data_IF_110224590408
#
_entry.id   IF_110224590408
#
_cell.length_a   1.000
_cell.length_b   1.000
_cell.length_c   1.000
_cell.angle_alpha   90.00
_cell.angle_beta   90.00
_cell.angle_gamma   90.00
#
_symmetry.space_group_name_H-M   'P 1'
#
loop_
_entity.id
_entity.type
_entity.pdbx_description
1 polymer ?
#
# COMPACT_ATOMS: atom_id res chain seq x y z
N UNK A 1 -20.13 43.89 -35.95
CA UNK A 1 -19.87 42.59 -35.12
C UNK A 1 -18.61 42.37 -35.16
N UNK A 2 -17.96 42.96 -33.74
CA UNK A 2 -16.29 43.32 -33.44
C UNK A 2 -17.13 43.27 -31.59
N UNK A 3 -17.98 43.66 -31.18
CA UNK A 3 -18.33 43.70 -29.36
C UNK A 3 -18.35 42.06 -29.15
N UNK A 4 -19.45 41.27 -29.62
CA UNK A 4 -19.56 40.24 -29.57
C UNK A 4 -18.55 39.07 -29.34
N UNK A 5 -17.64 39.61 -30.32
CA UNK A 5 -16.70 38.64 -30.54
C UNK A 5 -15.50 38.72 -29.41
N UNK A 6 -15.27 39.82 -28.91
CA UNK A 6 -14.20 40.09 -27.35
C UNK A 6 -15.09 39.78 -26.14
N UNK A 7 -16.52 40.05 -25.84
CA UNK A 7 -17.39 39.29 -24.82
C UNK A 7 -16.53 37.91 -24.87
N UNK A 8 -17.03 36.95 -26.06
CA UNK A 8 -16.93 35.76 -25.86
C UNK A 8 -15.50 35.44 -25.81
N UNK A 9 -14.54 35.50 -25.92
CA UNK A 9 -12.69 35.38 -25.87
C UNK A 9 -12.38 35.69 -24.28
N UNK A 10 -13.32 37.30 -23.91
CA UNK A 10 -13.12 37.25 -22.20
C UNK A 10 -13.80 36.49 -21.40
N UNK A 11 -14.92 36.13 -21.74
CA UNK A 11 -15.42 34.68 -20.43
C UNK A 11 -14.87 33.71 -20.67
N UNK A 12 -14.41 33.26 -22.33
CA UNK A 12 -13.76 32.25 -22.03
C UNK A 12 -12.21 32.32 -21.27
N UNK A 13 -11.27 33.14 -21.26
CA UNK A 13 -10.25 33.49 -20.38
C UNK A 13 -10.53 33.47 -19.11
N UNK A 14 -11.65 34.46 -18.96
CA UNK A 14 -11.98 34.25 -16.85
C UNK A 14 -12.53 32.53 -16.74
N UNK A 15 -13.35 31.48 -17.75
CA UNK A 15 -13.69 30.25 -17.04
C UNK A 15 -11.91 29.43 -17.19
N UNK A 16 -11.21 29.79 -18.19
CA UNK A 16 -10.13 29.00 -18.10
C UNK A 16 -9.52 29.20 -16.83
N UNK A 17 -9.18 30.39 -16.63
CA UNK A 17 -8.20 30.62 -15.31
C UNK A 17 -8.96 30.00 -14.07
N UNK A 18 -10.66 30.28 -13.87
CA UNK A 18 -10.96 29.42 -12.92
C UNK A 18 -10.85 28.07 -12.55
N UNK A 19 -10.93 27.50 -13.66
CA UNK A 19 -10.61 26.03 -14.25
C UNK A 19 -9.37 25.84 -13.36
N UNK A 20 -8.34 26.10 -13.98
CA UNK A 20 -6.44 26.12 -13.04
C UNK A 20 -6.67 26.40 -12.56
N UNK A 21 -7.19 27.39 -11.39
CA UNK A 21 -7.71 27.63 -10.05
C UNK A 21 -7.83 26.41 -9.25
N UNK A 22 -9.28 25.99 -9.97
CA UNK A 22 -10.07 24.51 -9.22
C UNK A 22 -8.56 23.16 -9.14
N UNK A 23 -8.21 22.99 -10.55
CA UNK A 23 -7.23 22.09 -10.59
C UNK A 23 -6.30 21.88 -9.62
N UNK A 24 -5.72 23.24 -8.93
CA UNK A 24 -3.95 23.30 -8.32
C UNK A 24 -4.89 23.50 -7.52
N UNK A 25 -5.92 23.57 -6.81
CA UNK A 25 -6.70 23.52 -5.39
C UNK A 25 -7.03 22.16 -5.23
N UNK A 26 -7.52 21.24 -5.87
CA UNK A 26 -7.64 19.63 -6.31
C UNK A 26 -6.62 18.89 -5.94
N UNK A 27 -5.27 19.27 -6.44
CA UNK A 27 -3.67 18.82 -6.43
C UNK A 27 -3.59 18.93 -5.33
N UNK A 28 -3.19 20.19 -4.98
CA UNK A 28 -2.83 20.37 -3.58
C UNK A 28 -3.32 19.69 -2.28
N UNK A 29 -5.01 19.33 -2.61
CA UNK A 29 -5.28 18.60 -1.26
C UNK A 29 -4.63 16.92 -1.54
N UNK A 30 -4.23 16.47 -2.75
CA UNK A 30 -3.75 15.02 -3.25
C UNK A 30 -2.78 14.77 -2.89
N UNK A 31 -1.77 15.69 -2.42
CA UNK A 31 -0.22 15.73 -2.68
C UNK A 31 -0.12 15.39 -0.68
N UNK A 32 -1.14 15.64 0.18
CA UNK A 32 -0.92 15.34 1.74
C UNK A 32 -1.86 14.36 2.44
N UNK A 33 -2.02 12.96 1.29
CA UNK A 33 -2.75 11.91 2.27
C UNK A 33 -1.62 11.00 2.80
N UNK A 34 -0.61 11.29 2.91
CA UNK A 34 0.68 10.74 3.27
C UNK A 34 0.36 10.60 4.96
N UNK A 35 -0.79 9.31 5.39
CA UNK A 35 -0.97 9.12 6.33
C UNK A 35 -0.12 8.83 7.55
N UNK A 36 0.44 10.45 7.98
CA UNK A 36 0.87 9.99 9.33
C UNK A 36 0.71 9.32 10.75
N UNK A 37 0.71 8.25 10.14
CA UNK A 37 0.58 7.03 11.01
C UNK A 37 1.39 7.29 11.99
N UNK A 38 1.07 7.65 13.18
CA UNK A 38 1.91 7.84 15.13
C UNK A 38 2.34 5.93 15.18
N UNK A 39 3.92 6.01 15.12
CA UNK A 39 4.15 4.85 15.49
C UNK A 39 3.57 4.59 16.49
N UNK A 40 3.47 3.07 16.66
CA UNK A 40 3.27 2.26 17.60
C UNK A 40 3.67 1.15 17.25
N UNK A 41 4.45 0.53 18.55
CA UNK A 41 5.03 -0.98 18.51
C UNK A 41 3.99 -1.83 18.69
N UNK A 42 3.91 -3.10 17.64
CA UNK A 42 3.11 -3.86 18.19
C UNK A 42 3.34 -5.28 18.80
N UNK A 43 2.70 -6.20 19.27
CA UNK A 43 3.54 -7.69 19.53
C UNK A 43 3.80 -8.30 18.32
N UNK A 44 5.14 -8.53 17.92
CA UNK A 44 5.72 -9.26 16.86
C UNK A 44 4.76 -10.66 16.04
N UNK A 45 4.54 -11.34 17.64
CA UNK A 45 4.65 -12.79 17.81
C UNK A 45 2.58 -13.11 17.31
N UNK A 46 2.00 -12.07 17.70
CA UNK A 46 0.82 -11.75 17.77
C UNK A 46 0.43 -11.49 16.46
N UNK A 47 0.77 -10.62 15.95
CA UNK A 47 0.70 -10.29 14.34
C UNK A 47 1.11 -10.95 13.34
N UNK A 48 2.12 -11.45 13.67
CA UNK A 48 2.78 -12.54 12.66
C UNK A 48 1.94 -14.05 12.28
N UNK A 49 1.04 -14.15 13.68
CA UNK A 49 -0.08 -15.45 13.66
C UNK A 49 -1.02 -14.77 13.03
N UNK A 50 -1.69 -13.38 13.34
CA UNK A 50 -2.74 -12.93 12.56
C UNK A 50 -2.86 -12.84 11.09
N UNK A 51 -1.29 -12.94 10.58
CA UNK A 51 -0.63 -13.16 9.04
C UNK A 51 -1.10 -14.31 8.80
N UNK A 52 -0.16 -15.26 8.99
CA UNK A 52 -0.70 -16.67 9.31
C UNK A 52 -1.50 -17.05 8.79
N UNK A 53 -2.51 -16.74 9.96
CA UNK A 53 -3.80 -16.86 9.84
C UNK A 53 -4.36 -17.09 8.64
N UNK A 54 -4.33 -15.48 8.24
CA UNK A 54 -4.77 -15.00 7.29
C UNK A 54 -4.51 -14.96 5.63
N UNK A 55 -3.47 -16.34 5.66
CA UNK A 55 -2.41 -16.81 4.47
C UNK A 55 -3.08 -18.01 4.45
N UNK A 56 -3.54 -19.41 5.61
CA UNK A 56 -4.02 -20.14 6.07
C UNK A 56 -5.16 -20.09 4.86
N UNK A 57 -5.92 -19.26 4.83
CA UNK A 57 -7.19 -19.28 4.55
C UNK A 57 -7.58 -19.61 2.93
N UNK A 58 -6.15 -19.58 2.09
CA UNK A 58 -6.29 -19.56 0.79
C UNK A 58 -4.43 -20.50 0.43
N UNK A 59 -4.06 -20.59 1.42
CA UNK A 59 -2.78 -21.88 1.15
C UNK A 59 -2.45 -22.77 2.53
N UNK A 60 -2.52 -23.71 2.19
CA UNK A 60 -2.41 -25.11 3.29
C UNK A 60 -1.10 -24.50 3.84
N UNK A 61 -1.05 -24.19 4.53
CA UNK A 61 0.26 -23.89 5.79
C UNK A 61 0.10 -25.04 6.98
N UNK A 62 1.66 -25.66 7.02
CA UNK A 62 1.94 -27.38 7.71
C UNK A 62 2.88 -27.45 8.27
N UNK A 63 3.09 -27.98 9.28
CA UNK A 63 4.85 -28.49 9.72
C UNK A 63 5.87 -27.48 9.46
N UNK A 64 6.92 -27.55 8.78
CA UNK A 64 8.03 -26.56 8.78
C UNK A 64 8.37 -25.71 7.98
N UNK A 65 6.89 -25.36 7.18
CA UNK A 65 6.54 -24.30 5.91
C UNK A 65 5.83 -23.51 6.81
N UNK A 66 4.83 -23.59 7.60
CA UNK A 66 4.22 -22.84 8.63
C UNK A 66 5.16 -22.04 9.67
N UNK A 67 5.93 -22.75 10.24
CA UNK A 67 6.94 -22.03 10.94
C UNK A 67 7.90 -21.09 10.67
N UNK A 68 8.12 -21.72 9.51
CA UNK A 68 8.98 -20.61 8.75
C UNK A 68 8.60 -19.09 7.89
N UNK A 69 6.90 -19.47 7.74
CA UNK A 69 6.47 -18.40 7.64
C UNK A 69 5.90 -17.65 8.83
N UNK A 70 6.09 -18.57 9.88
CA UNK A 70 5.71 -17.17 11.21
C UNK A 70 6.41 -16.23 11.65
N UNK A 71 8.17 -17.24 11.10
CA UNK A 71 9.57 -16.38 11.33
C UNK A 71 9.93 -15.34 10.50
N UNK A 72 8.81 -15.52 8.93
CA UNK A 72 9.34 -14.44 7.74
C UNK A 72 8.40 -13.31 8.92
N UNK A 73 6.79 -13.53 8.98
CA UNK A 73 6.44 -12.45 9.88
C UNK A 73 6.42 -12.02 10.60
N UNK A 74 7.29 -13.10 11.60
CA UNK A 74 7.66 -12.06 12.76
C UNK A 74 9.02 -11.18 12.52
N UNK A 75 9.93 -11.89 11.68
CA UNK A 75 10.54 -10.65 11.11
C UNK A 75 10.29 -9.47 10.44
N UNK A 76 9.22 -9.62 9.91
CA UNK A 76 8.85 -8.53 9.42
C UNK A 76 7.85 -7.21 10.39
N UNK A 77 7.71 -8.16 11.26
CA UNK A 77 6.70 -6.92 12.25
C UNK A 77 8.40 -6.24 13.28
N UNK A 78 8.92 -7.04 13.72
CA UNK A 78 10.30 -6.80 14.33
C UNK A 78 11.02 -5.47 13.30
N UNK A 79 11.17 -5.64 12.39
CA UNK A 79 11.62 -4.55 11.71
C UNK A 79 10.71 -3.24 11.66
N UNK A 80 8.91 -3.43 11.55
CA UNK A 80 8.41 -2.62 11.66
C UNK A 80 8.53 -1.72 12.69
N UNK A 81 8.85 -2.46 13.85
CA UNK A 81 9.28 -1.91 15.48
C UNK A 81 10.27 -0.96 15.47
N UNK A 82 11.06 -0.53 14.29
CA UNK A 82 11.99 0.01 14.37
C UNK A 82 11.95 1.75 13.53
N UNK A 83 10.10 1.53 14.03
CA UNK A 83 10.04 3.00 12.98
C UNK A 83 10.32 3.15 11.55
N UNK A 84 10.35 2.17 11.02
CA UNK A 84 11.51 2.60 9.46
C UNK A 84 10.53 3.82 8.48
N UNK A 85 11.24 4.78 7.92
CA UNK A 85 10.94 5.67 7.04
C UNK A 85 9.84 5.01 5.83
N UNK A 86 9.08 6.07 5.35
CA UNK A 86 8.11 5.27 4.25
C UNK A 86 8.87 4.36 3.22
N UNK A 87 10.13 4.77 2.57
CA UNK A 87 11.21 4.33 1.67
C UNK A 87 11.35 2.81 2.28
N UNK A 88 11.91 2.39 3.14
CA UNK A 88 12.42 1.36 3.97
C UNK A 88 11.09 0.42 3.99
N UNK A 89 9.94 0.71 4.57
CA UNK A 89 8.93 -0.16 4.76
C UNK A 89 8.29 -0.25 3.50
N UNK A 90 8.67 0.46 1.96
CA UNK A 90 8.21 0.21 1.02
C UNK A 90 9.45 -1.03 0.80
N UNK A 91 10.62 -1.22 0.51
CA UNK A 91 11.14 -1.82 0.88
C UNK A 91 11.82 -3.15 1.52
N UNK A 92 11.63 -3.08 2.94
CA UNK A 92 10.60 -4.37 3.33
C UNK A 92 9.80 -4.92 3.04
N UNK A 93 8.60 -4.03 2.61
CA UNK A 93 7.63 -4.76 1.88
C UNK A 93 7.99 -5.95 0.52
N UNK A 94 9.11 -5.19 -0.02
CA UNK A 94 9.80 -5.79 -1.24
C UNK A 94 10.23 -7.11 -0.92
N UNK A 95 11.10 -7.19 -0.06
CA UNK A 95 12.09 -8.37 0.42
C UNK A 95 11.17 -9.37 1.00
N UNK A 96 9.90 -9.25 1.70
CA UNK A 96 9.01 -10.00 1.71
C UNK A 96 8.03 -10.79 1.16
N UNK A 97 7.66 -9.93 -0.05
CA UNK A 97 6.94 -10.34 -1.21
C UNK A 97 7.85 -11.21 -1.72
N UNK A 98 9.35 -10.89 -2.17
CA UNK A 98 10.39 -11.82 -2.73
C UNK A 98 10.70 -13.39 -1.99
N UNK A 99 10.35 -12.92 -0.84
CA UNK A 99 10.48 -14.26 0.13
C UNK A 99 9.49 -14.97 0.23
N UNK A 100 8.28 -14.82 0.30
CA UNK A 100 7.15 -15.15 -0.23
C UNK A 100 6.94 -16.19 -1.51
N UNK A 101 7.22 -15.64 -2.72
CA UNK A 101 7.76 -15.94 -4.04
C UNK A 101 8.71 -17.24 -4.14
N UNK A 102 9.44 -16.73 -2.97
CA UNK A 102 10.90 -18.03 -2.84
C UNK A 102 10.43 -19.12 -2.11
N UNK A 103 9.33 -19.22 -1.40
CA UNK A 103 8.86 -20.18 -0.36
C UNK A 103 7.60 -21.05 -1.12
N UNK A 104 6.93 -20.35 -1.29
CA UNK A 104 5.43 -20.79 -1.98
C UNK A 104 5.15 -20.77 -3.26
N UNK A 105 4.51 -22.01 -4.03
CA UNK A 105 4.66 -22.66 -5.46
C UNK A 105 4.12 -21.03 -6.17
N UNK A 106 4.45 -21.14 -7.50
CA UNK A 106 2.97 -20.23 -8.22
C UNK A 106 1.66 -20.39 -8.14
N UNK A 107 0.95 -21.53 -8.09
CA UNK A 107 -0.41 -21.42 -7.81
C UNK A 107 -0.70 -21.13 -6.40
N UNK A 108 0.34 -21.47 -5.36
CA UNK A 108 -0.24 -20.93 -4.14
C UNK A 108 -0.35 -19.42 -3.90
N UNK A 109 0.98 -18.63 -4.85
CA UNK A 109 0.99 -17.45 -4.89
C UNK A 109 0.08 -16.13 -5.60
N UNK A 110 -0.38 -17.31 -6.48
CA UNK A 110 -1.83 -16.72 -7.48
C UNK A 110 -3.13 -16.75 -6.21
N UNK A 111 -3.27 -18.23 -5.40
CA UNK A 111 -4.52 -17.69 -4.45
C UNK A 111 -4.52 -16.58 -3.93
N UNK A 112 -2.71 -16.09 -3.52
CA UNK A 112 -2.93 -14.92 -2.34
C UNK A 112 -2.95 -13.65 -3.35
N UNK A 113 -2.80 -13.83 -4.21
CA UNK A 113 -3.20 -12.42 -5.42
C UNK A 113 -4.48 -12.81 -5.84
N UNK A 114 -5.49 -13.42 -5.43
CA UNK A 114 -6.56 -13.62 -5.92
C UNK A 114 -7.68 -13.29 -5.06
N UNK A 115 -7.44 -12.77 -3.54
CA UNK A 115 -7.56 -12.27 -2.03
C UNK A 115 -7.78 -10.93 -2.14
N UNK A 116 -8.36 -10.30 -2.68
CA UNK A 116 -8.24 -8.72 -2.26
C UNK A 116 -7.92 -8.44 -1.19
N UNK A 117 -6.57 -7.66 -1.23
CA UNK A 117 -5.65 -6.70 -0.27
C UNK A 117 -4.84 -7.68 0.59
N UNK A 118 -4.87 -9.41 0.31
CA UNK A 118 -4.25 -10.37 1.49
C UNK A 118 -2.75 -10.01 0.66
N UNK A 119 -2.51 -9.76 -0.20
CA UNK A 119 -1.15 -10.05 -0.57
C UNK A 119 -0.09 -8.41 0.20
N UNK A 120 -0.98 -7.10 0.09
CA UNK A 120 -0.50 -6.11 0.30
C UNK A 120 -0.53 -6.19 2.29
N UNK A 121 -1.51 -6.91 2.93
CA UNK A 121 -1.69 -7.59 4.14
C UNK A 121 -0.75 -7.99 4.78
N UNK A 122 0.09 -9.27 4.05
CA UNK A 122 1.00 -9.97 4.43
C UNK A 122 2.43 -9.17 4.00
N UNK A 123 2.82 -8.36 3.52
CA UNK A 123 3.85 -7.35 2.74
C UNK A 123 4.06 -6.46 3.87
N UNK A 124 3.06 -5.37 4.15
CA UNK A 124 3.04 -4.68 4.92
C UNK A 124 2.77 -3.87 6.52
#
# INVERSE_FOLDING_TARGET
MKIFSIFDKTIKQITMKNLLGALVLFLAFTVNASAQETFKKVDEKVEAKTDLAALSEVVPVQGTLSEDLFRLFEYKYRNLNENLSAERKVELAKIIELKLRATLSADQMQNIEKKPGLLKKLTN
#
